data_IF_365833200170
#
_entry.id   IF_365833200170
#
_cell.length_a   1.000
_cell.length_b   1.000
_cell.length_c   1.000
_cell.angle_alpha   90.00
_cell.angle_beta   90.00
_cell.angle_gamma   90.00
#
_symmetry.space_group_name_H-M   'P 1'
#
loop_
_entity.id
_entity.type
_entity.pdbx_description
1 polymer ?
#
# COMPACT_ATOMS: atom_id res chain seq x y z
N UNK A 1 30.19 -27.97 -35.54
CA UNK A 1 28.81 -28.55 -34.73
C UNK A 1 28.53 -28.50 -33.77
N UNK A 2 28.75 -29.42 -32.84
CA UNK A 2 28.80 -29.52 -31.51
C UNK A 2 28.92 -28.53 -30.50
N UNK A 3 30.44 -27.53 -30.71
CA UNK A 3 30.31 -26.38 -29.95
C UNK A 3 29.73 -25.09 -30.19
N UNK A 4 29.08 -24.68 -31.20
CA UNK A 4 27.61 -23.95 -32.04
C UNK A 4 26.68 -24.12 -31.14
N UNK A 5 26.51 -25.31 -30.53
CA UNK A 5 24.93 -25.66 -30.57
C UNK A 5 25.14 -25.10 -28.28
N UNK A 6 26.55 -25.65 -27.98
CA UNK A 6 26.84 -25.20 -26.63
C UNK A 6 26.70 -23.52 -26.85
N UNK A 7 27.60 -22.80 -27.48
CA UNK A 7 27.58 -21.22 -27.26
C UNK A 7 26.05 -20.81 -27.63
N UNK A 8 25.28 -21.63 -28.39
CA UNK A 8 24.07 -21.12 -28.30
C UNK A 8 22.90 -21.18 -27.31
N UNK A 9 23.07 -22.29 -26.61
CA UNK A 9 22.06 -22.77 -25.71
C UNK A 9 22.91 -21.47 -24.05
N UNK A 10 23.77 -21.97 -24.43
CA UNK A 10 24.58 -20.46 -23.31
C UNK A 10 24.05 -19.26 -23.30
N UNK A 11 24.09 -18.55 -24.41
CA UNK A 11 23.52 -17.37 -24.85
C UNK A 11 22.03 -17.32 -24.50
N UNK A 12 20.82 -18.46 -24.71
CA UNK A 12 20.07 -18.31 -24.42
C UNK A 12 19.65 -18.57 -22.33
N UNK A 13 20.36 -19.11 -22.27
CA UNK A 13 20.42 -19.38 -20.92
C UNK A 13 20.47 -18.16 -20.41
N UNK A 14 21.64 -17.51 -20.77
CA UNK A 14 21.85 -16.19 -20.18
C UNK A 14 21.01 -15.14 -20.37
N UNK A 15 20.17 -15.06 -21.42
CA UNK A 15 19.68 -14.41 -21.68
C UNK A 15 17.79 -14.80 -20.89
N UNK A 16 17.72 -15.93 -20.56
CA UNK A 16 16.07 -16.37 -20.05
C UNK A 16 16.65 -15.69 -18.41
N UNK A 17 17.82 -16.27 -17.53
CA UNK A 17 18.60 -15.44 -16.46
C UNK A 17 18.14 -14.31 -15.94
N UNK A 18 18.53 -13.15 -17.46
CA UNK A 18 18.99 -11.50 -16.81
C UNK A 18 17.05 -11.57 -17.07
N UNK A 19 16.12 -12.16 -18.04
CA UNK A 19 14.72 -11.61 -17.85
C UNK A 19 14.11 -11.66 -16.09
N UNK A 20 14.44 -12.88 -15.85
CA UNK A 20 14.35 -13.30 -14.44
C UNK A 20 14.69 -12.06 -13.37
N UNK A 21 15.74 -11.60 -13.59
CA UNK A 21 16.01 -10.49 -12.65
C UNK A 21 15.50 -9.19 -12.78
N UNK A 22 14.71 -8.74 -14.22
CA UNK A 22 13.30 -8.15 -13.86
C UNK A 22 12.56 -8.21 -12.66
N UNK A 23 12.55 -8.07 -11.33
CA UNK A 23 11.66 -8.24 -10.52
C UNK A 23 11.16 -6.95 -10.30
N UNK A 24 9.34 -7.92 -10.48
CA UNK A 24 8.53 -7.50 -10.41
C UNK A 24 9.03 -5.80 -9.30
N UNK A 25 8.55 -4.22 -10.37
CA UNK A 25 8.77 -3.14 -9.27
C UNK A 25 7.62 -2.98 -8.31
N UNK A 26 7.69 -4.41 -7.49
CA UNK A 26 6.36 -3.65 -6.54
C UNK A 26 6.67 -2.70 -5.38
N UNK A 27 5.26 -2.30 -6.38
CA UNK A 27 4.79 -0.62 -5.80
C UNK A 27 4.95 -0.32 -4.28
N UNK A 28 5.55 -0.16 -3.84
CA UNK A 28 5.65 -0.24 -2.38
C UNK A 28 4.78 0.48 -1.90
N UNK A 29 3.90 -0.04 -1.18
CA UNK A 29 2.22 0.25 -1.01
C UNK A 29 2.87 1.09 0.49
N UNK A 30 2.32 1.94 0.21
CA UNK A 30 2.35 3.19 1.47
C UNK A 30 0.68 2.65 2.39
N UNK A 31 1.60 2.89 4.05
CA UNK A 31 0.59 2.90 5.08
C UNK A 31 0.85 3.79 5.65
N UNK A 32 -1.01 4.40 5.85
CA UNK A 32 -0.60 5.67 6.55
C UNK A 32 -1.86 5.52 8.01
N UNK A 33 -1.63 5.95 8.55
CA UNK A 33 -2.71 5.41 10.34
C UNK A 33 -2.97 7.51 9.97
N UNK A 34 -4.26 6.60 10.45
CA UNK A 34 -5.15 8.25 10.79
C UNK A 34 -5.22 7.70 12.30
N UNK A 35 -5.26 8.62 13.20
CA UNK A 35 -5.62 8.36 14.25
C UNK A 35 -6.32 9.86 14.66
N UNK A 36 -8.33 9.06 14.73
CA UNK A 36 -9.19 10.41 15.38
C UNK A 36 -9.33 10.42 16.48
N UNK A 37 -9.92 11.82 17.60
CA UNK A 37 -10.07 11.79 18.50
C UNK A 37 -11.48 11.87 19.19
N UNK A 38 -12.39 11.42 17.61
CA UNK A 38 -13.84 11.38 17.59
C UNK A 38 -13.75 9.68 16.78
N UNK A 39 -15.26 9.40 17.92
CA UNK A 39 -15.52 7.98 17.02
C UNK A 39 -16.81 8.21 16.53
N UNK A 40 -16.96 6.95 15.47
CA UNK A 40 -18.06 7.39 14.03
C UNK A 40 -19.09 7.74 14.85
N UNK A 41 -19.94 7.89 16.07
CA UNK A 41 -20.74 8.64 16.88
C UNK A 41 -20.71 9.94 16.52
N UNK A 42 -19.65 10.66 16.22
CA UNK A 42 -19.61 11.89 15.50
C UNK A 42 -19.79 12.48 13.83
N UNK A 43 -20.51 13.21 13.68
CA UNK A 43 -21.25 13.48 12.33
C UNK A 43 -20.26 13.57 11.19
N UNK A 44 -19.17 14.27 11.66
CA UNK A 44 -17.43 14.64 11.81
C UNK A 44 -16.66 13.79 11.23
N UNK A 45 -16.87 13.22 11.87
CA UNK A 45 -16.13 12.02 11.70
C UNK A 45 -15.73 11.13 10.11
N UNK A 46 -17.16 10.74 9.44
CA UNK A 46 -16.79 10.41 8.34
C UNK A 46 -16.89 11.43 7.04
N UNK A 47 -17.07 12.79 7.51
CA UNK A 47 -16.62 13.63 6.66
C UNK A 47 -15.29 14.06 6.80
N UNK A 48 -14.64 13.51 7.48
CA UNK A 48 -13.15 13.49 7.82
C UNK A 48 -12.17 12.82 6.50
N UNK A 49 -13.12 11.10 7.20
CA UNK A 49 -12.38 10.28 6.59
C UNK A 49 -12.71 9.86 5.13
N UNK A 50 -13.92 10.79 4.73
CA UNK A 50 -14.19 10.96 3.23
C UNK A 50 -13.16 11.62 2.44
N UNK A 51 -13.06 12.95 3.23
CA UNK A 51 -12.27 13.98 2.64
C UNK A 51 -10.54 13.47 2.48
N UNK A 52 -10.48 12.86 3.14
CA UNK A 52 -8.69 11.89 3.00
C UNK A 52 -8.48 11.08 2.38
N UNK A 53 -9.78 10.64 1.95
CA UNK A 53 -10.22 8.99 0.88
C UNK A 53 -9.90 9.87 -0.90
N UNK A 54 -10.44 10.77 -0.53
CA UNK A 54 -10.36 11.30 -2.08
C UNK A 54 -9.20 11.89 -2.33
N UNK A 55 -8.30 12.74 -1.46
CA UNK A 55 -7.33 12.68 -1.96
C UNK A 55 -5.96 11.60 -2.37
N UNK A 56 -6.39 10.39 -1.57
CA UNK A 56 -5.65 9.23 -1.99
C UNK A 56 -6.11 8.13 -3.13
N UNK A 57 -7.65 8.27 -3.68
CA UNK A 57 -8.10 7.89 -4.71
C UNK A 57 -7.04 8.16 -6.19
N UNK A 58 -6.83 6.92 -6.48
CA UNK A 58 -5.75 6.63 -7.19
C UNK A 58 -4.03 6.36 -6.69
N UNK A 59 -3.72 6.34 -5.54
CA UNK A 59 -2.45 6.20 -5.37
C UNK A 59 -2.82 4.96 -4.36
N UNK A 60 -1.78 4.61 -4.27
CA UNK A 60 -0.92 3.19 -3.78
C UNK A 60 -0.51 3.15 -2.55
N UNK A 61 -1.93 3.59 -1.78
CA UNK A 61 -1.50 4.17 -0.26
C UNK A 61 -2.90 3.46 0.40
N UNK A 62 -2.70 2.67 1.61
CA UNK A 62 -3.34 2.18 2.81
C UNK A 62 -4.23 2.71 3.72
N UNK A 63 -4.96 3.27 3.97
CA UNK A 63 -5.41 4.14 5.05
C UNK A 63 -5.80 3.24 6.43
N UNK A 64 -5.28 2.99 7.02
CA UNK A 64 -5.86 2.48 8.29
C UNK A 64 -6.41 3.64 9.38
N UNK A 65 -7.92 3.13 10.00
CA UNK A 65 -7.93 4.26 10.70
C UNK A 65 -8.24 3.36 12.19
N UNK A 66 -8.03 4.67 13.21
CA UNK A 66 -8.45 4.40 14.58
C UNK A 66 -8.80 5.46 15.64
N UNK A 67 -9.55 5.05 16.46
CA UNK A 67 -10.01 6.22 16.95
C UNK A 67 -9.36 6.24 18.74
N UNK A 68 -10.02 7.39 19.16
CA UNK A 68 -9.54 7.78 20.75
C UNK A 68 -10.50 7.55 21.35
N UNK A 69 -11.13 6.84 22.26
CA UNK A 69 -12.20 6.57 22.97
C UNK A 69 -12.38 8.20 23.79
N UNK A 70 -12.78 9.02 23.31
CA UNK A 70 -12.57 10.58 24.39
C UNK A 70 -13.71 10.15 25.46
N UNK A 71 -13.16 9.66 26.66
CA UNK A 71 -14.24 9.61 27.51
C UNK A 71 -15.06 11.06 27.95
N UNK A 72 -16.33 10.89 27.75
CA UNK A 72 -17.23 11.75 28.20
C UNK A 72 -16.76 12.40 29.19
N UNK A 73 -16.57 13.79 29.31
CA UNK A 73 -16.38 14.34 31.09
C UNK A 73 -17.36 13.78 31.68
N UNK A 74 -17.14 12.80 32.82
CA UNK A 74 -18.44 12.47 33.58
C UNK A 74 -19.09 13.78 34.46
N UNK A 75 -20.11 14.69 34.12
CA UNK A 75 -20.43 15.91 34.65
C UNK A 75 -21.12 16.79 33.63
N UNK A 76 -22.32 15.65 33.30
CA UNK A 76 -23.40 16.88 32.21
C UNK A 76 -24.60 15.85 32.65
N UNK A 77 -24.90 15.28 33.77
CA UNK A 77 -26.00 15.18 34.64
C UNK A 77 -27.35 16.34 35.11
#
# INVERSE_FOLDING_TARGET
>A
MRKVYLTIMFYAMLTLLANAVNGDTATHQKHVLYISSYSPSFPTFFQQVEGIRSVFNGKNIILDIEFMDSRRFPGDD
#
